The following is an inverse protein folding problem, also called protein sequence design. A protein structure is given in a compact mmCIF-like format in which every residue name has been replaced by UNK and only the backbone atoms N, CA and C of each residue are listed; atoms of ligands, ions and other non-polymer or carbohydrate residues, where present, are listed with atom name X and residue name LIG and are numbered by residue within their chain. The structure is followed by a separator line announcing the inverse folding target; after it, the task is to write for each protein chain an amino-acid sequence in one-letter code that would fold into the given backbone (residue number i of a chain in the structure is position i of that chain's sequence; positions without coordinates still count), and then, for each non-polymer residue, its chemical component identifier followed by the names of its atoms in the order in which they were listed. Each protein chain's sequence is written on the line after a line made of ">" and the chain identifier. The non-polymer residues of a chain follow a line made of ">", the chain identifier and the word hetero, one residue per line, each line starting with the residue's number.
data_IF_481955234184
#
_entry.id   IF_481955234184
#
_cell.length_a   1.000
_cell.length_b   1.000
_cell.length_c   1.000
_cell.angle_alpha   90.00
_cell.angle_beta   90.00
_cell.angle_gamma   90.00
#
_symmetry.space_group_name_H-M   'P 1'
#
loop_
_entity.id
_entity.type
_entity.pdbx_description
1 polymer ?
#
# COMPACT_ATOMS: atom_id res chain seq x y z
N UNK A 1 0.83 -1.35 9.78
CA UNK A 1 -0.09 -2.34 10.31
C UNK A 1 -0.76 -2.88 9.35
N UNK A 2 -1.61 -4.20 9.42
CA UNK A 2 -2.70 -4.67 8.13
C UNK A 2 -3.51 -4.84 9.12
N UNK A 3 -4.88 -4.95 8.95
CA UNK A 3 -6.10 -4.66 9.20
C UNK A 3 -7.37 -4.63 8.76
N UNK A 4 -8.53 -5.50 9.27
CA UNK A 4 -9.66 -6.13 8.13
C UNK A 4 -9.50 -6.22 7.03
N UNK A 5 -8.57 -7.30 7.01
CA UNK A 5 -8.14 -8.12 5.57
C UNK A 5 -9.28 -8.89 5.19
N UNK A 6 -10.00 -9.15 4.00
CA UNK A 6 -10.55 -9.57 3.56
C UNK A 6 -10.50 -10.09 1.71
N UNK A 7 -10.28 -11.72 1.63
CA UNK A 7 -10.54 -12.13 -0.16
C UNK A 7 -11.44 -12.63 -0.03
N UNK A 8 -12.56 -11.84 -0.64
CA UNK A 8 -14.17 -12.58 -1.15
C UNK A 8 -14.30 -13.54 -2.06
N UNK A 9 -13.17 -13.18 -3.41
CA UNK A 9 -13.23 -14.22 -4.69
C UNK A 9 -12.04 -14.80 -4.59
N UNK A 10 -11.53 -16.21 -5.19
CA UNK A 10 -10.29 -16.47 -5.49
C UNK A 10 -10.10 -15.80 -6.80
N UNK A 11 -8.60 -15.94 -6.64
CA UNK A 11 -7.77 -15.38 -8.64
C UNK A 11 -7.26 -16.60 -8.83
N UNK A 12 -6.84 -16.96 -10.07
CA UNK A 12 -6.52 -18.06 -11.06
C UNK A 12 -5.12 -17.40 -11.72
N UNK A 13 -4.61 -18.48 -12.17
CA UNK A 13 -3.82 -17.98 -13.38
C UNK A 13 -4.58 -17.24 -15.00
N UNK A 14 -3.90 -16.50 -14.96
CA UNK A 14 -4.03 -15.65 -16.09
C UNK A 14 -5.46 -14.53 -15.90
N UNK A 15 -5.68 -14.20 -14.59
CA UNK A 15 -6.18 -13.07 -13.97
C UNK A 15 -5.22 -11.90 -14.09
N UNK A 16 -6.25 -10.85 -14.42
CA UNK A 16 -5.57 -9.64 -14.34
C UNK A 16 -6.30 -8.95 -12.84
N UNK A 17 -4.92 -8.26 -12.21
CA UNK A 17 -5.38 -7.55 -10.85
C UNK A 17 -5.50 -6.05 -11.07
N UNK A 18 -6.08 -5.47 -10.87
CA UNK A 18 -6.10 -3.94 -10.69
C UNK A 18 -6.29 -3.76 -8.74
N UNK A 19 -5.10 -2.63 -8.49
CA UNK A 19 -5.67 -1.78 -7.38
C UNK A 19 -5.82 -0.52 -7.20
N UNK A 20 -7.08 -0.50 -6.13
CA UNK A 20 -7.11 0.88 -5.77
C UNK A 20 -7.07 1.70 -4.64
N UNK A 21 -6.62 2.39 -4.25
CA UNK A 21 -6.07 3.11 -2.65
C UNK A 21 -7.14 4.20 -2.78
N UNK A 22 -7.99 3.97 -1.43
CA UNK A 22 -8.04 5.58 -0.69
C UNK A 22 -7.32 5.73 0.63
N UNK A 23 -7.05 7.24 0.94
CA UNK A 23 -6.35 7.79 1.79
C UNK A 23 -7.63 7.74 3.00
N UNK A 24 -7.88 7.24 3.96
CA UNK A 24 -8.45 7.38 5.00
C UNK A 24 -8.19 8.07 6.01
N UNK A 25 -6.75 8.17 6.53
CA UNK A 25 -6.52 9.35 7.56
C UNK A 25 -4.92 9.04 6.82
N UNK A 26 -4.26 10.31 7.73
CA UNK A 26 -2.87 10.77 7.87
C UNK A 26 -2.97 11.51 9.41
N UNK A 27 -1.83 11.19 9.86
CA UNK A 27 -1.02 11.87 11.01
C UNK A 27 0.01 11.79 11.19
N UNK A 28 0.77 12.86 11.91
CA UNK A 28 2.12 13.25 12.36
C UNK A 28 2.53 11.70 13.10
N UNK A 29 4.07 10.92 12.71
CA UNK A 29 4.46 10.52 13.62
C UNK A 29 5.20 11.10 14.86
N UNK A 30 4.91 10.92 16.45
CA UNK A 30 4.98 11.28 16.92
C UNK A 30 6.97 10.60 17.40
N UNK A 31 7.33 9.25 17.21
CA UNK A 31 8.48 9.20 17.40
C UNK A 31 9.43 8.89 16.02
N UNK A 32 8.82 9.59 15.25
CA UNK A 32 9.60 9.86 13.52
C UNK A 32 9.42 11.18 12.99
N UNK A 33 9.75 12.22 13.14
CA UNK A 33 9.93 13.63 13.33
C UNK A 33 9.49 13.78 11.66
N UNK A 34 10.40 13.27 10.61
CA UNK A 34 10.64 12.94 9.23
C UNK A 34 9.29 12.21 8.53
N UNK A 35 8.11 11.85 9.61
CA UNK A 35 7.66 10.83 8.24
C UNK A 35 6.17 10.98 8.99
N UNK A 36 5.29 10.88 8.43
CA UNK A 36 3.49 11.08 8.43
C UNK A 36 3.14 9.38 8.71
N UNK A 37 2.22 9.09 9.22
CA UNK A 37 1.54 8.21 9.24
C UNK A 37 0.53 7.74 8.47
N UNK A 38 0.02 7.09 7.45
CA UNK A 38 -1.06 6.92 6.47
C UNK A 38 -1.88 6.01 6.28
N UNK A 39 -2.80 6.21 6.95
CA UNK A 39 -3.82 4.63 6.53
C UNK A 39 -4.88 4.85 5.32
N UNK A 40 -5.01 3.54 4.74
CA UNK A 40 -5.51 3.55 2.99
C UNK A 40 -6.10 2.42 3.47
N UNK A 41 -7.81 2.18 2.97
CA UNK A 41 -7.96 1.39 2.79
C UNK A 41 -7.80 0.87 0.93
N UNK A 42 -7.31 -0.49 0.51
CA UNK A 42 -7.23 -1.10 -0.88
C UNK A 42 -7.86 -2.20 -0.90
N UNK A 43 -8.33 -1.71 -2.22
CA UNK A 43 -9.25 -2.70 -2.90
C UNK A 43 -8.16 -3.21 -4.10
N UNK A 44 -8.49 -4.92 -4.23
CA UNK A 44 -7.93 -5.32 -5.55
C UNK A 44 -8.67 -5.98 -6.12
N UNK A 45 -9.08 -5.87 -7.37
CA UNK A 45 -9.98 -6.09 -8.56
C UNK A 45 -9.46 -6.86 -9.50
N UNK A 46 -10.11 -8.35 -9.95
CA UNK A 46 -9.58 -9.07 -11.73
C UNK A 46 -10.38 -8.04 -12.51
N UNK A 47 -10.28 -8.68 -13.31
CA UNK A 47 -10.46 -8.43 -15.36
C UNK A 47 -11.90 -8.37 -14.94
N UNK A 48 -12.83 -8.85 -14.30
CA UNK A 48 -14.51 -8.68 -14.46
C UNK A 48 -14.74 -8.10 -13.53
N UNK A 49 -14.31 -7.43 -12.58
CA UNK A 49 -14.14 -5.87 -11.44
C UNK A 49 -14.59 -6.76 -10.50
N UNK A 50 -14.74 -8.20 -9.98
CA UNK A 50 -14.58 -8.68 -8.81
C UNK A 50 -13.54 -8.20 -7.90
N UNK A 51 -14.10 -8.02 -6.90
CA UNK A 51 -13.17 -7.97 -5.51
C UNK A 51 -12.63 -9.13 -5.31
N UNK A 52 -11.05 -8.99 -5.07
CA UNK A 52 -10.21 -10.35 -4.90
C UNK A 52 -9.32 -9.98 -3.47
N UNK A 53 -9.06 -8.97 -3.02
CA UNK A 53 -8.97 -8.77 -1.57
C UNK A 53 -9.75 -7.27 -1.33
N UNK A 54 -9.89 -7.12 -0.05
CA UNK A 54 -9.44 -5.76 0.73
C UNK A 54 -9.06 -5.64 2.00
N UNK A 55 -8.87 -4.59 2.21
CA UNK A 55 -8.03 -4.74 3.45
C UNK A 55 -7.58 -2.96 4.12
N UNK A 56 -7.23 -2.68 5.24
CA UNK A 56 -6.75 -1.52 5.42
C UNK A 56 -5.00 -1.49 5.77
N UNK A 57 -4.43 -0.66 5.41
CA UNK A 57 -3.07 -0.79 5.73
C UNK A 57 -2.81 0.58 6.05
N UNK A 58 -1.77 0.74 7.22
CA UNK A 58 -0.98 1.59 7.78
C UNK A 58 0.36 1.54 7.44
N UNK A 59 1.18 2.92 7.01
CA UNK A 59 2.52 2.60 6.70
C UNK A 59 2.91 4.20 6.77
N UNK A 60 4.44 4.67 7.20
CA UNK A 60 5.20 5.23 7.43
C UNK A 60 5.26 6.06 5.95
N UNK A 61 5.26 7.27 5.70
CA UNK A 61 5.95 7.87 4.60
C UNK A 61 6.46 9.47 4.84
N UNK A 62 7.89 9.32 3.80
CA UNK A 62 8.47 10.09 4.57
C UNK A 62 8.10 11.97 3.99
N UNK A 63 8.16 12.97 5.02
CA UNK A 63 7.65 13.85 4.20
C UNK A 63 8.46 14.30 3.09
N UNK A 64 8.27 15.39 2.40
CA UNK A 64 8.67 16.23 1.55
C UNK A 64 10.30 16.55 1.86
N UNK A 65 11.10 15.85 1.37
CA UNK A 65 12.63 16.69 1.50
C UNK A 65 13.18 15.56 2.40
N UNK A 66 12.28 14.37 3.31
CA UNK A 66 13.47 13.31 4.35
C UNK A 66 13.42 12.10 2.97
N UNK A 67 12.50 12.20 2.22
CA UNK A 67 13.75 10.46 1.87
C UNK A 67 14.94 10.27 1.75
N UNK A 68 15.37 9.18 2.17
CA UNK A 68 16.53 8.99 2.34
C UNK A 68 17.18 8.61 0.39
N UNK A 69 18.37 8.78 0.74
CA UNK A 69 19.89 8.26 -0.56
C UNK A 69 19.34 7.06 -0.56
N UNK A 70 18.97 6.61 -1.72
CA UNK A 70 19.49 5.01 -1.76
C UNK A 70 19.57 5.36 -2.91
N UNK A 71 20.99 4.12 -2.85
CA UNK A 71 22.45 3.80 -3.81
C UNK A 71 21.47 2.48 -4.29
N UNK A 72 21.31 3.19 -5.55
CA UNK A 72 20.30 2.08 -6.55
C UNK A 72 21.85 0.72 -6.77
N UNK A 73 21.74 -0.25 -6.97
CA UNK A 73 22.51 -1.50 -7.25
C UNK A 73 22.88 -1.13 -8.83
N UNK A 74 24.02 -1.00 -9.21
CA UNK A 74 24.48 -1.15 -10.53
C UNK A 74 23.99 -2.44 -10.93
N UNK A 75 23.71 -2.80 -12.43
CA UNK A 75 24.07 -3.61 -13.13
C UNK A 75 24.84 -4.57 -12.88
N UNK A 76 25.81 -5.90 -12.36
CA UNK A 76 26.82 -6.20 -12.39
C UNK A 76 27.16 -7.09 -10.62
N UNK A 77 26.24 -6.35 -10.10
CA UNK A 77 26.65 -7.21 -8.18
C UNK A 77 25.24 -7.84 -8.27
#
# INVERSE_FOLDING_TARGET
>A
GWDEIRMPNPVFEGDTIYAESEVLAKRESRSRPHMGIVTFRTSGLNQDGKVVMEFKRTILVYKRGHVPVVERPTRGQ
#
